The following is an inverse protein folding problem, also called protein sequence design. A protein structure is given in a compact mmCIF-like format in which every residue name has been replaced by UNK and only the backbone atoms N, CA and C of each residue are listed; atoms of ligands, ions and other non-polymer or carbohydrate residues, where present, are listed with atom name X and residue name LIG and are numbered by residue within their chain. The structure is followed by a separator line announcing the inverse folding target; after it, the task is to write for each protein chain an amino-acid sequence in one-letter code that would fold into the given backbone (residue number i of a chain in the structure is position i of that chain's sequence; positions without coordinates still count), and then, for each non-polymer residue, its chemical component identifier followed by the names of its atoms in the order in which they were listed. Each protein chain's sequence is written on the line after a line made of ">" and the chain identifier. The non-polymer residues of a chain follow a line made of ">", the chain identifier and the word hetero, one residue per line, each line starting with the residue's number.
data_IF_877728561244
#
_entry.id   IF_877728561244
#
_cell.length_a   1.000
_cell.length_b   1.000
_cell.length_c   1.000
_cell.angle_alpha   90.00
_cell.angle_beta   90.00
_cell.angle_gamma   90.00
#
_symmetry.space_group_name_H-M   'P 1'
#
loop_
_entity.id
_entity.type
_entity.pdbx_description
1 polymer ?
#
# COMPACT_ATOMS: atom_id res chain seq x y z
N UNK A 1 -17.30 -4.12 -14.57
CA UNK A 1 -17.96 -2.89 -13.58
C UNK A 1 -19.06 -3.72 -12.80
N UNK A 2 -18.87 -3.50 -11.76
CA UNK A 2 -20.68 -3.86 -11.20
C UNK A 2 -21.00 -2.78 -11.31
N UNK A 3 -22.28 -2.17 -11.57
CA UNK A 3 -22.91 -1.61 -11.22
C UNK A 3 -23.47 -1.48 -9.83
N UNK A 4 -23.22 0.02 -8.99
CA UNK A 4 -23.83 0.16 -8.06
C UNK A 4 -25.52 0.48 -7.72
N UNK A 5 -25.67 0.22 -6.59
CA UNK A 5 -27.03 -0.07 -6.43
C UNK A 5 -27.91 1.81 -6.79
N UNK A 6 -29.11 2.04 -7.13
CA UNK A 6 -29.38 3.29 -7.05
C UNK A 6 -29.77 3.98 -5.62
N UNK A 7 -30.29 3.26 -4.61
CA UNK A 7 -29.85 3.36 -3.32
C UNK A 7 -29.02 3.72 -2.30
N UNK A 8 -28.09 4.39 -2.67
CA UNK A 8 -27.24 4.57 -1.33
C UNK A 8 -26.03 3.58 -0.76
N UNK A 9 -24.69 2.91 -1.16
CA UNK A 9 -23.78 2.59 -0.60
C UNK A 9 -22.74 2.41 -1.35
N UNK A 10 -21.76 2.71 -1.47
CA UNK A 10 -20.84 3.17 -2.43
C UNK A 10 -19.87 1.62 -2.43
N UNK A 11 -19.49 1.08 -3.53
CA UNK A 11 -18.80 -0.11 -3.53
C UNK A 11 -17.43 0.18 -3.44
N UNK A 12 -17.04 1.42 -3.06
CA UNK A 12 -15.86 1.50 -2.28
C UNK A 12 -15.45 1.01 -1.35
N UNK A 13 -16.05 1.55 -0.18
CA UNK A 13 -15.47 0.96 1.12
C UNK A 13 -15.82 -0.28 1.82
N UNK A 14 -16.19 -0.96 0.86
CA UNK A 14 -16.49 -2.47 1.42
C UNK A 14 -14.82 -2.82 1.05
N UNK A 15 -13.56 -2.50 -0.17
CA UNK A 15 -12.41 -3.32 -0.46
C UNK A 15 -11.71 -2.91 0.39
N UNK A 16 -11.21 -1.23 0.89
CA UNK A 16 -10.68 -0.52 1.79
C UNK A 16 -10.72 -1.41 3.16
N UNK A 17 -11.92 -1.67 3.98
CA UNK A 17 -11.99 -2.48 4.86
C UNK A 17 -11.16 -3.92 4.83
N UNK A 18 -10.99 -4.23 3.79
CA UNK A 18 -10.26 -5.76 3.24
C UNK A 18 -8.61 -5.57 2.97
N UNK A 19 -8.27 -4.45 2.10
CA UNK A 19 -7.22 -4.19 1.68
C UNK A 19 -6.05 -3.09 2.04
N UNK A 20 -7.24 -2.37 3.18
CA UNK A 20 -5.93 -1.19 4.00
C UNK A 20 -6.61 0.15 2.73
N UNK A 21 -6.63 1.35 3.43
CA UNK A 21 -6.77 2.56 2.44
C UNK A 21 -5.82 2.83 1.35
N UNK A 22 -6.12 3.01 0.58
CA UNK A 22 -5.57 3.19 -1.03
C UNK A 22 -4.32 3.92 -0.88
N UNK A 23 -4.39 5.07 -0.65
CA UNK A 23 -3.19 5.99 -0.38
C UNK A 23 -1.83 5.17 0.24
N UNK A 24 -2.14 4.22 1.31
CA UNK A 24 -1.35 3.33 1.80
C UNK A 24 -0.49 2.10 1.21
N UNK A 25 -1.68 2.13 0.09
CA UNK A 25 -1.40 0.80 -0.46
C UNK A 25 -0.46 1.15 -1.65
N UNK A 26 -1.10 2.18 -2.63
CA UNK A 26 0.12 2.49 -3.72
C UNK A 26 0.82 3.53 -3.12
N UNK A 27 1.65 3.73 -2.39
CA UNK A 27 2.47 4.42 -1.25
C UNK A 27 3.63 2.98 -1.44
N UNK A 28 3.26 2.12 -0.48
CA UNK A 28 3.62 0.79 -0.42
C UNK A 28 4.23 0.43 -1.49
N UNK A 29 3.17 -0.13 -2.89
CA UNK A 29 3.52 -0.10 -4.22
C UNK A 29 4.32 0.17 -5.25
N UNK A 30 4.09 1.46 -4.91
CA UNK A 30 5.26 2.61 -5.65
C UNK A 30 6.78 2.32 -5.06
N UNK A 31 7.03 2.57 -3.58
CA UNK A 31 8.13 2.02 -2.93
C UNK A 31 8.96 0.70 -3.19
N UNK A 32 7.97 -0.23 -3.35
CA UNK A 32 8.42 -1.67 -3.43
C UNK A 32 9.00 -2.30 -4.80
N UNK A 33 7.65 -1.83 -6.10
CA UNK A 33 8.42 -2.22 -7.32
C UNK A 33 9.09 -1.19 -8.40
N UNK A 34 8.94 0.19 -7.60
CA UNK A 34 9.52 1.37 -8.68
C UNK A 34 11.29 1.22 -7.90
N UNK A 35 11.71 1.02 -6.69
CA UNK A 35 12.83 1.31 -5.77
C UNK A 35 13.36 0.33 -5.29
N UNK A 36 12.45 -1.06 -5.07
CA UNK A 36 13.04 -2.22 -4.43
C UNK A 36 13.35 -2.09 -3.21
N UNK A 37 12.33 -0.90 -2.32
CA UNK A 37 12.99 -1.02 -0.61
C UNK A 37 12.42 -1.92 -0.13
N UNK A 38 13.46 -2.00 1.14
CA UNK A 38 12.52 -2.68 2.24
C UNK A 38 11.85 -2.54 3.23
N UNK A 39 11.16 -3.23 3.70
CA UNK A 39 9.35 -2.46 4.56
C UNK A 39 10.11 -1.72 5.45
N UNK A 40 11.36 -1.87 6.07
CA UNK A 40 11.65 -1.07 7.15
C UNK A 40 11.62 0.57 6.71
N UNK A 41 12.83 0.42 5.98
CA UNK A 41 12.43 1.85 4.70
C UNK A 41 11.11 2.29 4.32
N UNK A 42 10.44 1.68 4.06
CA UNK A 42 9.07 1.59 3.56
C UNK A 42 8.11 2.38 4.52
N UNK A 43 7.85 1.83 5.86
CA UNK A 43 7.17 2.20 6.85
C UNK A 43 8.02 3.75 7.47
N UNK A 44 9.09 3.75 7.94
CA UNK A 44 10.03 5.17 7.64
C UNK A 44 9.25 6.09 7.03
N UNK A 45 9.43 5.94 5.48
CA UNK A 45 8.98 7.36 5.18
C UNK A 45 7.50 7.01 4.85
N UNK A 46 6.68 6.51 5.08
CA UNK A 46 5.44 6.28 5.09
C UNK A 46 5.16 6.75 6.63
N UNK A 47 5.70 6.90 7.43
CA UNK A 47 5.71 7.87 9.16
C UNK A 47 6.02 8.97 8.78
N UNK A 48 7.22 9.16 8.28
CA UNK A 48 7.66 11.13 7.91
C UNK A 48 6.24 11.65 7.00
N UNK A 49 5.44 10.83 6.34
CA UNK A 49 4.67 11.66 5.72
C UNK A 49 3.57 11.80 6.16
N UNK A 50 2.44 10.49 6.72
CA UNK A 50 1.24 10.17 7.27
C UNK A 50 1.35 10.38 9.07
N UNK A 51 2.39 10.98 9.78
CA UNK A 51 2.18 10.95 11.10
C UNK A 51 1.60 12.28 11.77
N UNK A 52 1.86 12.91 10.63
CA UNK A 52 1.16 14.52 10.80
C UNK A 52 0.16 15.27 9.83
N UNK A 53 -1.07 14.81 10.25
CA UNK A 53 -1.41 15.83 8.64
C UNK A 53 -1.76 17.40 8.23
N UNK A 54 -1.20 17.93 9.32
CA UNK A 54 -0.75 19.20 9.60
C UNK A 54 0.58 19.74 8.52
N UNK A 55 0.87 18.65 8.38
CA UNK A 55 2.42 18.57 8.04
C UNK A 55 2.61 18.02 6.36
N UNK A 56 3.70 19.12 5.64
CA UNK A 56 3.91 18.42 4.20
C UNK A 56 2.56 19.46 3.15
N UNK A 57 2.41 18.80 1.78
CA UNK A 57 1.10 19.64 1.10
C UNK A 57 0.04 18.37 0.76
N UNK A 58 -0.65 18.83 0.73
CA UNK A 58 -2.03 17.70 0.19
C UNK A 58 -2.20 18.63 -1.15
N UNK A 59 -2.60 17.50 -2.46
CA UNK A 59 -2.44 17.67 -3.60
C UNK A 59 -4.50 18.22 -3.55
N UNK A 60 -4.82 19.05 -3.89
CA UNK A 60 -6.30 19.04 -3.87
C UNK A 60 -7.06 18.59 -3.16
N UNK A 61 -6.86 18.21 -2.12
CA UNK A 61 -7.66 16.88 -1.11
C UNK A 61 -8.32 18.06 0.04
N UNK A 62 -9.95 17.81 0.20
CA UNK A 62 -10.31 18.58 1.24
C UNK A 62 -10.00 18.31 2.78
N UNK A 63 -9.94 19.05 3.73
CA UNK A 63 -9.18 18.95 5.06
C UNK A 63 -9.79 17.62 5.56
N UNK A 64 -11.19 16.75 5.68
CA UNK A 64 -12.10 16.19 6.30
C UNK A 64 -11.56 15.06 5.33
N UNK A 65 -10.74 14.77 4.13
CA UNK A 65 -10.21 13.11 4.03
C UNK A 65 -8.78 13.60 3.94
N UNK A 66 -8.14 14.33 4.15
CA UNK A 66 -6.50 14.29 4.93
C UNK A 66 -6.53 13.12 6.48
N UNK A 67 -6.05 12.28 5.85
CA UNK A 67 -5.28 11.56 7.19
C UNK A 67 -4.70 11.15 7.53
N UNK A 68 -4.25 10.86 9.00
CA UNK A 68 -3.10 10.87 9.66
C UNK A 68 -3.30 9.03 9.98
N UNK A 69 -1.85 8.44 10.30
CA UNK A 69 -1.57 7.31 10.40
C UNK A 69 -0.75 7.03 11.72
N UNK A 70 -1.10 5.94 12.34
CA UNK A 70 -0.06 5.64 13.42
C UNK A 70 1.32 5.02 13.21
N UNK A 71 2.07 4.53 14.02
CA UNK A 71 3.36 3.57 13.11
C UNK A 71 2.69 2.26 13.16
N UNK A 72 2.12 1.85 14.30
CA UNK A 72 1.08 0.50 14.16
C UNK A 72 0.24 0.03 12.98
N UNK A 73 -0.56 1.62 12.49
CA UNK A 73 -1.44 1.08 11.60
C UNK A 73 -0.40 1.10 10.30
N UNK A 74 0.54 2.28 10.13
CA UNK A 74 1.26 1.48 8.99
C UNK A 74 1.60 0.10 8.63
N UNK A 75 2.53 0.18 9.75
CA UNK A 75 3.13 -1.71 10.18
C UNK A 75 1.79 -3.10 10.06
N UNK A 76 0.84 -2.73 10.31
CA UNK A 76 -0.78 -3.32 9.90
C UNK A 76 -0.67 -3.46 8.20
N UNK A 77 -1.10 -1.90 7.68
CA UNK A 77 -1.42 -1.93 6.30
C UNK A 77 -0.45 -2.47 5.47
N UNK A 78 1.17 -2.66 5.74
CA UNK A 78 2.10 -2.64 5.04
C UNK A 78 2.41 -4.65 5.28
N UNK A 79 2.01 -5.23 6.36
CA UNK A 79 2.03 -6.53 6.58
C UNK A 79 0.80 -7.20 5.78
N UNK A 80 -0.25 -6.34 5.59
CA UNK A 80 -1.21 -6.81 4.31
C UNK A 80 -1.00 -6.38 3.03
N UNK A 81 -0.38 -5.51 2.83
CA UNK A 81 0.37 -5.31 1.51
C UNK A 81 1.50 -6.18 1.08
N UNK A 82 2.18 -6.84 1.92
CA UNK A 82 3.38 -7.23 1.67
C UNK A 82 2.42 -8.73 1.57
N UNK A 83 1.47 -9.91 2.27
CA UNK A 83 0.90 -10.98 2.22
C UNK A 83 0.05 -11.03 0.95
N UNK A 84 -0.33 -9.77 0.78
CA UNK A 84 -1.36 -9.70 -0.81
C UNK A 84 -0.54 -9.86 -2.17
N UNK A 85 0.36 -9.13 -1.78
CA UNK A 85 1.35 -8.65 -3.41
C UNK A 85 2.64 -10.14 -3.40
N UNK A 86 3.11 -10.22 -2.52
CA UNK A 86 4.42 -11.15 -2.55
C UNK A 86 3.62 -13.02 -2.66
N UNK A 87 2.17 -13.03 -1.93
CA UNK A 87 2.01 -14.48 -1.87
C UNK A 87 0.94 -14.81 -2.48
N UNK A 88 -0.50 -13.74 -2.41
CA UNK A 88 -1.72 -14.52 -2.95
C UNK A 88 -2.19 -13.66 -4.12
N UNK A 89 -1.26 -12.84 -4.89
CA UNK A 89 -1.64 -11.82 -6.23
C UNK A 89 -1.17 -12.48 -7.39
N UNK A 90 -0.07 -12.76 -7.18
CA UNK A 90 0.67 -12.83 -8.20
C UNK A 90 0.35 -14.05 -9.45
N UNK A 91 -0.39 -14.90 -9.19
CA UNK A 91 -0.93 -16.04 -10.06
C UNK A 91 -2.31 -15.46 -10.76
N UNK A 92 -3.04 -14.13 -10.23
CA UNK A 92 -3.67 -13.67 -11.14
C UNK A 92 -3.61 -12.47 -11.96
N UNK A 93 -2.25 -12.41 -11.45
CA UNK A 93 -0.95 -11.15 -12.77
C UNK A 93 -0.83 -12.22 -14.22
N UNK A 94 0.03 -12.81 -13.90
CA UNK A 94 0.27 -14.04 -14.75
C UNK A 94 -0.67 -14.00 -16.36
N UNK A 95 -1.57 -13.71 -15.95
CA UNK A 95 -2.76 -14.18 -17.18
C UNK A 95 -4.04 -12.68 -17.03
N UNK A 96 -2.86 -11.23 -16.90
CA UNK A 96 -3.75 -10.13 -17.10
C UNK A 96 -3.83 -9.55 -18.25
N UNK A 97 -5.07 -9.45 -18.68
CA UNK A 97 -5.18 -8.55 -20.32
C UNK A 97 -3.88 -8.13 -20.93
N UNK A 98 -4.25 -7.29 -22.32
CA UNK A 98 -3.27 -6.05 -22.72
C UNK A 98 -3.98 -5.45 -21.93
N UNK A 99 -2.57 -4.01 -21.54
CA UNK A 99 -2.64 -3.06 -21.38
C UNK A 99 -1.93 -2.01 -21.53
N UNK A 100 -2.00 -0.23 -21.55
CA UNK A 100 -0.81 0.37 -21.78
C UNK A 100 -0.12 0.93 -20.30
N UNK A 101 0.78 0.60 -20.11
CA UNK A 101 1.68 1.16 -18.58
C UNK A 101 1.33 2.50 -19.14
N UNK A 102 0.99 2.99 -17.69
CA UNK A 102 0.70 4.60 -17.42
C UNK A 102 1.49 4.84 -15.90
N UNK A 103 2.41 6.04 -16.24
CA UNK A 103 3.03 6.51 -14.89
C UNK A 103 4.51 6.20 -14.86
N UNK A 104 5.43 6.51 -14.15
CA UNK A 104 6.67 6.11 -14.05
C UNK A 104 6.93 5.28 -12.89
N UNK A 105 6.06 4.94 -12.23
CA UNK A 105 5.86 3.63 -11.21
C UNK A 105 6.10 2.49 -11.24
N UNK A 106 5.86 2.28 -12.86
CA UNK A 106 6.07 0.83 -13.55
C UNK A 106 3.99 0.40 -13.59
N UNK A 107 4.32 -1.12 -13.86
CA UNK A 107 3.21 -1.70 -14.35
C UNK A 107 3.26 -2.64 -13.80
N UNK A 108 2.24 -3.64 -13.42
CA UNK A 108 2.00 -5.35 -13.14
C UNK A 108 2.16 -6.24 -14.05
N UNK A 109 2.29 -6.05 -15.54
CA UNK A 109 2.48 -7.18 -16.34
C UNK A 109 3.52 -7.65 -16.41
N UNK A 110 3.03 -9.38 -16.10
CA UNK A 110 4.32 -10.29 -16.27
C UNK A 110 5.20 -9.85 -17.50
N UNK A 111 4.50 -9.30 -18.60
CA UNK A 111 5.08 -8.90 -19.72
C UNK A 111 5.80 -7.89 -19.66
N UNK A 112 5.88 -6.90 -18.62
CA UNK A 112 6.23 -5.87 -18.77
C UNK A 112 7.35 -5.56 -17.13
N UNK A 113 6.40 -4.73 -16.76
CA UNK A 113 8.21 -4.33 -15.23
C UNK A 113 7.90 -5.34 -14.17
N UNK A 114 6.98 -6.42 -14.09
CA UNK A 114 6.84 -7.27 -12.76
C UNK A 114 7.03 -8.65 -13.16
N UNK A 115 8.07 -9.68 -13.19
CA UNK A 115 8.43 -10.82 -13.53
C UNK A 115 8.55 -11.59 -12.13
N UNK A 116 7.53 -12.03 -11.56
CA UNK A 116 7.65 -12.82 -10.22
C UNK A 116 6.62 -14.50 -10.32
N UNK A 117 7.67 -15.50 -9.59
CA UNK A 117 6.94 -16.46 -9.47
C UNK A 117 5.49 -16.34 -8.82
N UNK A 118 4.84 -17.16 -9.41
CA UNK A 118 3.34 -17.43 -8.73
C UNK A 118 3.36 -17.92 -7.23
N UNK A 119 3.80 -18.98 -7.18
CA UNK A 119 4.48 -19.43 -6.05
C UNK A 119 5.22 -19.07 -4.58
N UNK A 120 5.31 -17.88 -5.20
CA UNK A 120 6.50 -16.88 -3.64
C UNK A 120 5.53 -16.61 -2.47
N UNK A 121 6.82 -17.15 -1.87
CA UNK A 121 6.18 -16.76 -0.19
C UNK A 121 6.28 -15.67 0.34
N UNK A 122 5.24 -14.71 1.00
CA UNK A 122 5.69 -13.36 1.68
C UNK A 122 6.45 -13.26 2.87
N UNK A 123 7.09 -14.61 3.31
CA UNK A 123 7.94 -15.32 4.99
C UNK A 123 9.20 -14.18 5.09
N UNK A 124 10.03 -13.64 4.06
CA UNK A 124 10.76 -13.26 4.52
C UNK A 124 10.39 -11.22 4.95
N UNK A 125 9.43 -11.31 3.78
CA UNK A 125 8.98 -9.59 4.13
C UNK A 125 8.47 -9.61 5.47
N UNK A 126 7.49 -10.34 5.69
CA UNK A 126 6.59 -10.35 6.95
C UNK A 126 7.77 -10.16 8.20
N UNK A 127 8.64 -11.43 8.03
CA UNK A 127 9.95 -10.77 8.89
C UNK A 127 10.61 -9.66 9.42
N UNK A 128 10.46 -9.06 8.04
CA UNK A 128 11.34 -7.86 8.04
C UNK A 128 10.10 -6.72 8.92
N UNK A 129 9.21 -7.12 8.56
CA UNK A 129 8.19 -6.33 8.63
C UNK A 129 8.16 -5.99 10.83
N UNK A 130 7.89 -7.19 11.17
CA UNK A 130 8.33 -7.51 12.35
C UNK A 130 9.15 -6.70 13.06
N UNK A 131 10.22 -6.35 12.57
CA UNK A 131 11.50 -5.51 13.04
C UNK A 131 10.99 -4.05 13.37
N UNK A 132 9.88 -3.60 12.97
CA UNK A 132 8.87 -2.14 12.42
C UNK A 132 8.61 -2.07 14.12
N UNK A 133 9.03 -0.80 15.09
CA UNK A 133 8.23 -0.62 16.25
C UNK A 133 6.85 -0.20 16.17
N UNK A 134 6.08 -1.14 17.23
CA UNK A 134 4.25 -0.83 17.07
C UNK A 134 4.12 0.83 17.78
N UNK A 135 5.10 1.44 18.42
CA UNK A 135 5.13 2.52 19.19
C UNK A 135 5.58 3.46 18.45
N UNK A 136 5.18 5.04 18.47
CA UNK A 136 6.07 5.94 18.00
C UNK A 136 7.02 6.37 18.84
N UNK A 137 8.67 6.32 18.41
CA UNK A 137 9.19 6.73 19.54
C UNK A 137 9.38 8.14 20.35
N UNK A 138 8.90 9.13 19.44
CA UNK A 138 8.55 10.46 19.43
C UNK A 138 7.11 10.94 20.03
N UNK A 139 6.66 9.84 20.56
CA UNK A 139 5.13 10.16 21.23
C UNK A 139 5.19 10.50 22.81
N UNK A 140 4.97 12.13 22.82
CA UNK A 140 5.24 12.90 23.62
C UNK A 140 6.53 13.72 23.78
N UNK A 141 7.43 13.66 22.82
CA UNK A 141 8.34 14.79 22.73
C UNK A 141 8.01 16.06 21.95
N UNK A 142 6.82 15.99 22.24
CA UNK A 142 6.34 17.82 20.86
C UNK A 142 6.05 18.58 22.22
#
# INVERSE_FOLDING_TARGET
>A
LVPGDPDGDQPGQKTEAVVGPYELQDFNLYYTTRLGYLPTKIAFLAYCCWRDQRRGRWPDIPEGQRHQYTLAELKHWLSVFAWRFFQISQFKRSCVPNAPKVGSGGSLSPRGDYRAPSDSEATVWLAQIQRIPDQDPDAGKN
#
